data_IF_163092238404
#
_entry.id   IF_163092238404
#
_cell.length_a   1.000
_cell.length_b   1.000
_cell.length_c   1.000
_cell.angle_alpha   90.00
_cell.angle_beta   90.00
_cell.angle_gamma   90.00
#
_symmetry.space_group_name_H-M   'P 1'
#
loop_
_entity.id
_entity.type
_entity.pdbx_description
1 polymer ?
#
# COMPACT_ATOMS: atom_id res chain seq x y z
N UNK A 1 3.85 15.66 14.59
CA UNK A 1 5.07 16.27 13.49
C UNK A 1 5.88 16.98 13.71
N UNK A 2 6.25 18.01 15.06
CA UNK A 2 7.27 18.63 14.99
C UNK A 2 7.81 17.29 16.33
N UNK A 3 7.61 16.22 17.10
CA UNK A 3 8.95 15.14 17.35
C UNK A 3 9.24 14.32 16.13
N UNK A 4 8.92 14.10 15.12
CA UNK A 4 9.48 13.83 13.77
C UNK A 4 10.46 14.27 13.44
N UNK A 5 10.29 15.81 12.92
CA UNK A 5 11.43 16.90 12.84
C UNK A 5 12.69 16.75 13.70
N UNK A 6 12.37 16.68 15.20
CA UNK A 6 13.01 16.67 15.97
C UNK A 6 14.53 15.14 16.09
N UNK A 7 13.88 14.26 15.70
CA UNK A 7 13.93 12.63 15.69
C UNK A 7 14.98 12.93 14.62
N UNK A 8 14.59 13.28 13.66
CA UNK A 8 14.98 13.47 12.04
C UNK A 8 16.49 14.19 12.17
N UNK A 9 16.38 15.24 12.66
CA UNK A 9 17.77 16.06 13.12
C UNK A 9 18.61 15.11 14.15
N UNK A 10 18.12 14.57 15.23
CA UNK A 10 19.16 14.05 15.92
C UNK A 10 19.18 12.70 15.56
N UNK A 11 18.85 11.70 14.80
CA UNK A 11 19.38 10.61 14.13
C UNK A 11 20.43 10.81 12.93
N UNK A 12 20.10 12.07 12.45
CA UNK A 12 21.26 12.44 11.26
C UNK A 12 22.32 12.12 11.35
N UNK A 13 22.88 11.49 10.17
CA UNK A 13 24.55 11.19 10.38
C UNK A 13 25.43 12.48 9.88
N UNK A 14 24.74 13.33 8.65
CA UNK A 14 25.61 14.39 8.07
C UNK A 14 24.21 15.73 8.12
N UNK A 15 23.59 16.38 9.46
CA UNK A 15 22.87 17.27 9.17
C UNK A 15 23.22 18.31 8.58
N UNK A 16 24.12 18.30 7.96
CA UNK A 16 24.59 19.77 6.90
C UNK A 16 24.12 19.55 5.30
N UNK A 17 23.99 18.28 5.40
CA UNK A 17 23.47 17.53 3.78
C UNK A 17 22.41 17.39 3.54
N UNK A 18 21.15 18.05 4.53
CA UNK A 18 19.69 17.46 4.46
C UNK A 18 19.11 18.46 3.26
N UNK A 19 18.84 17.66 1.83
CA UNK A 19 18.33 18.47 0.90
C UNK A 19 16.56 18.63 1.51
N UNK A 20 16.56 20.01 1.63
CA UNK A 20 14.90 20.43 2.29
C UNK A 20 14.36 20.13 1.67
N UNK A 21 14.02 19.80 0.07
CA UNK A 21 12.90 20.08 -0.90
C UNK A 21 12.43 18.61 -0.85
N UNK A 22 12.90 17.39 -0.49
CA UNK A 22 12.01 16.46 -0.53
C UNK A 22 11.49 16.08 0.85
N UNK A 23 11.76 16.85 1.63
CA UNK A 23 11.37 17.03 3.49
C UNK A 23 10.18 18.08 3.31
N UNK A 24 9.95 18.73 2.59
CA UNK A 24 9.57 19.49 2.87
C UNK A 24 8.09 19.60 1.58
N UNK A 25 8.48 19.34 0.96
CA UNK A 25 7.28 18.24 -0.57
C UNK A 25 6.62 16.78 -0.09
N UNK A 26 7.24 16.30 0.37
CA UNK A 26 6.61 14.92 1.18
C UNK A 26 5.79 15.03 2.17
N UNK A 27 6.50 16.23 3.47
CA UNK A 27 5.13 16.82 4.26
C UNK A 27 4.21 17.11 3.87
N UNK A 28 4.46 18.30 2.53
CA UNK A 28 3.02 18.91 2.56
C UNK A 28 1.77 18.12 1.23
N UNK A 29 2.38 17.14 1.04
CA UNK A 29 1.86 16.31 0.14
C UNK A 29 1.18 15.18 1.41
N UNK A 30 2.21 14.73 2.05
CA UNK A 30 1.10 13.92 2.67
C UNK A 30 0.09 14.78 3.67
N UNK A 31 0.44 15.75 3.92
CA UNK A 31 -0.75 16.86 4.93
C UNK A 31 -1.78 17.11 3.65
N UNK A 32 -1.80 17.68 2.55
CA UNK A 32 -2.93 17.80 1.84
C UNK A 32 -3.30 16.81 1.40
N UNK A 33 -2.81 15.19 1.12
CA UNK A 33 -3.74 14.25 0.92
C UNK A 33 -4.41 14.26 2.24
N UNK A 34 -3.66 13.92 3.59
CA UNK A 34 -4.87 13.79 4.51
C UNK A 34 -5.98 14.49 4.67
N UNK A 35 -6.06 15.79 4.56
CA UNK A 35 -7.07 16.90 4.54
C UNK A 35 -8.28 16.74 3.01
N UNK A 36 -7.22 16.92 2.20
CA UNK A 36 -8.07 16.17 0.80
C UNK A 36 -9.08 15.59 1.69
N UNK A 37 -8.78 14.30 1.70
CA UNK A 37 -9.47 12.86 2.46
C UNK A 37 -10.46 13.33 3.58
N UNK A 38 -9.74 13.41 4.60
CA UNK A 38 -10.88 13.75 5.62
C UNK A 38 -11.43 15.09 5.94
N UNK A 39 -11.00 15.83 5.49
CA UNK A 39 -11.84 17.43 5.37
C UNK A 39 -13.01 17.43 4.83
N UNK A 40 -12.45 16.77 3.33
CA UNK A 40 -13.40 17.52 2.09
C UNK A 40 -14.83 15.90 1.60
N UNK A 41 -15.71 16.98 1.74
CA UNK A 41 -16.88 15.82 1.59
C UNK A 41 -16.74 14.96 -0.10
N UNK A 42 -16.10 15.27 -1.05
CA UNK A 42 -15.68 14.43 -2.16
C UNK A 42 -14.72 14.00 -1.72
N UNK A 43 -13.75 13.95 -1.37
CA UNK A 43 -12.82 12.98 -0.53
C UNK A 43 -13.16 11.83 0.02
N UNK A 44 -13.95 12.53 1.27
CA UNK A 44 -14.72 11.09 1.97
C UNK A 44 -15.35 10.16 1.52
N UNK A 45 -16.24 10.70 0.60
CA UNK A 45 -16.91 9.79 -0.43
C UNK A 45 -15.85 9.13 -1.60
N UNK A 46 -15.18 9.57 -1.91
CA UNK A 46 -14.09 8.66 -3.11
C UNK A 46 -13.84 7.51 -2.37
N UNK A 47 -13.34 8.06 -0.44
CA UNK A 47 -12.54 7.21 0.04
C UNK A 47 -13.77 5.57 0.21
N UNK A 48 -14.49 6.24 0.46
CA UNK A 48 -15.72 5.12 1.11
C UNK A 48 -16.02 4.43 -0.28
N UNK A 49 -16.20 4.87 -1.60
CA UNK A 49 -15.84 3.83 -2.55
C UNK A 49 -15.10 3.32 -2.74
N UNK A 50 -14.12 3.65 -2.41
CA UNK A 50 -12.30 2.66 -1.97
C UNK A 50 -12.74 1.48 -1.44
N UNK A 51 -13.14 1.93 -0.27
CA UNK A 51 -13.38 1.15 0.94
C UNK A 51 -14.17 -0.02 0.54
N UNK A 52 -15.77 0.39 0.01
CA UNK A 52 -16.98 -0.55 -0.62
C UNK A 52 -16.20 -1.51 -1.97
N UNK A 53 -14.96 -1.24 -2.80
CA UNK A 53 -14.28 -1.95 -3.50
C UNK A 53 -13.56 -2.71 -2.94
N UNK A 54 -12.92 -2.72 -1.89
CA UNK A 54 -11.77 -3.87 -1.18
C UNK A 54 -12.46 -4.46 -0.34
N UNK A 55 -13.96 -4.04 0.30
CA UNK A 55 -14.83 -5.23 1.24
C UNK A 55 -15.40 -6.17 -0.38
N UNK A 56 -16.02 -5.84 -1.07
CA UNK A 56 -16.46 -6.66 -2.62
C UNK A 56 -14.98 -7.48 -2.82
N UNK A 57 -14.09 -7.01 -3.01
CA UNK A 57 -12.58 -8.12 -2.88
C UNK A 57 -12.54 -9.13 -2.20
N UNK A 58 -12.67 -8.42 -0.74
CA UNK A 58 -12.91 -9.58 0.63
C UNK A 58 -13.53 -10.41 0.51
N UNK A 59 -14.86 -10.26 0.02
CA UNK A 59 -15.96 -11.14 0.04
C UNK A 59 -15.95 -11.97 -0.95
N UNK A 60 -15.15 -11.55 -2.26
CA UNK A 60 -14.60 -13.02 -3.24
C UNK A 60 -14.19 -13.75 -2.52
N UNK A 61 -12.71 -13.23 -2.03
CA UNK A 61 -11.60 -13.75 -1.13
C UNK A 61 -12.46 -14.89 -0.28
N UNK A 62 -13.39 -14.20 0.54
CA UNK A 62 -14.06 -15.31 1.77
C UNK A 62 -15.06 -16.28 1.02
N UNK A 63 -15.44 -16.15 -0.33
CA UNK A 63 -16.45 -17.53 -1.03
C UNK A 63 -15.03 -18.66 -1.85
N UNK A 64 -14.18 -17.84 -1.86
CA UNK A 64 -12.90 -18.95 -2.25
C UNK A 64 -12.21 -19.54 -1.17
N UNK A 65 -12.12 -18.78 0.27
CA UNK A 65 -11.69 -19.54 1.45
C UNK A 65 -12.71 -20.85 2.19
N UNK A 66 -14.33 -20.65 1.58
CA UNK A 66 -14.75 -21.74 1.91
C UNK A 66 -15.35 -22.41 0.66
N UNK A 67 -15.20 -22.38 -0.59
CA UNK A 67 -14.97 -23.46 -1.67
C UNK A 67 -13.32 -24.29 -1.19
N UNK A 68 -11.94 -24.02 -0.79
CA UNK A 68 -11.05 -24.43 -0.50
C UNK A 68 -10.88 -25.16 0.90
N UNK A 69 -11.58 -24.57 1.84
CA UNK A 69 -11.22 -24.89 3.81
C UNK A 69 -12.51 -25.64 4.07
N UNK A 70 -13.94 -24.87 3.19
CA UNK A 70 -15.09 -25.51 4.14
C UNK A 70 -15.48 -25.12 5.09
N UNK A 71 -15.81 -26.58 5.93
CA UNK A 71 -15.32 -26.20 7.24
C UNK A 71 -14.40 -25.77 8.04
N UNK A 72 -13.45 -26.36 7.94
CA UNK A 72 -12.37 -24.96 8.86
C UNK A 72 -12.44 -23.62 8.44
N UNK A 73 -13.00 -22.79 7.31
CA UNK A 73 -13.67 -21.64 7.25
C UNK A 73 -15.06 -21.09 8.10
N UNK A 74 -15.68 -21.59 8.02
CA UNK A 74 -17.10 -21.29 9.04
C UNK A 74 -17.64 -22.76 9.37
N UNK A 75 -16.41 -22.86 10.87
CA UNK A 75 -17.67 -24.31 11.47
C UNK A 75 -18.74 -24.50 11.85
N UNK A 76 -19.57 -25.08 11.86
CA UNK A 76 -20.95 -24.84 12.49
C UNK A 76 -20.90 -24.39 13.73
N UNK A 77 -21.78 -23.46 14.10
CA UNK A 77 -21.78 -23.25 15.84
C UNK A 77 -22.10 -23.87 16.77
N UNK A 78 -22.62 -25.14 16.45
CA UNK A 78 -22.19 -26.46 17.69
C UNK A 78 -21.35 -26.80 17.95
N UNK A 79 -20.07 -26.51 17.22
CA UNK A 79 -19.08 -27.01 17.11
C UNK A 79 -18.05 -26.32 18.27
N UNK A 80 -18.48 -25.07 19.44
CA UNK A 80 -17.55 -24.42 19.91
C UNK A 80 -16.43 -23.67 19.48
N UNK A 81 -16.24 -23.93 17.80
CA UNK A 81 -14.67 -23.48 17.34
C UNK A 81 -14.68 -21.92 16.70
N UNK A 82 -14.19 -21.10 16.68
CA UNK A 82 -14.01 -20.31 16.15
C UNK A 82 -13.30 -20.42 14.70
N UNK A 83 -13.46 -19.95 13.83
CA UNK A 83 -12.68 -19.69 12.15
C UNK A 83 -11.46 -19.77 12.65
N UNK A 84 -10.66 -20.16 11.98
CA UNK A 84 -8.97 -20.49 11.86
C UNK A 84 -8.64 -19.03 11.34
N UNK A 85 -8.16 -18.24 12.06
CA UNK A 85 -7.51 -16.78 11.18
C UNK A 85 -6.37 -17.24 9.94
N UNK A 86 -5.70 -17.97 10.53
CA UNK A 86 -4.68 -18.40 9.42
C UNK A 86 -5.07 -18.84 7.94
N UNK A 87 -6.23 -19.38 7.81
CA UNK A 87 -6.51 -19.96 6.58
C UNK A 87 -7.43 -19.07 5.86
N UNK A 88 -8.11 -18.28 6.43
CA UNK A 88 -9.04 -16.44 5.41
C UNK A 88 -7.76 -15.76 5.50
N UNK A 89 -7.05 -15.19 6.31
CA UNK A 89 -5.73 -14.45 6.26
C UNK A 89 -4.52 -14.81 5.14
N UNK A 90 -4.42 -15.81 4.88
CA UNK A 90 -3.60 -16.77 4.14
C UNK A 90 -4.04 -17.10 2.98
N UNK A 91 -5.75 -17.07 2.71
CA UNK A 91 -5.92 -17.20 1.26
C UNK A 91 -5.99 -15.82 1.03
N UNK A 92 -6.14 -14.47 1.81
CA UNK A 92 -6.43 -13.15 0.91
C UNK A 92 -5.18 -12.48 0.46
N UNK A 93 -3.75 -13.16 1.16
CA UNK A 93 -2.77 -13.14 0.36
C UNK A 93 -2.92 -13.88 -0.70
N UNK A 94 -3.11 -14.63 -1.38
CA UNK A 94 -3.06 -15.79 -1.99
C UNK A 94 -3.24 -15.20 -3.05
N UNK A 95 -4.96 -14.95 -3.38
CA UNK A 95 -5.86 -14.48 -3.76
C UNK A 95 -5.48 -13.03 -4.70
N UNK A 96 -4.91 -11.91 -3.65
CA UNK A 96 -4.38 -10.60 -3.93
C UNK A 96 -3.19 -10.92 -4.61
N UNK A 97 -2.43 -11.65 -4.40
CA UNK A 97 -1.21 -12.29 -5.09
C UNK A 97 -1.14 -12.57 -6.71
N UNK A 98 -2.20 -13.33 -6.47
CA UNK A 98 -2.75 -13.61 -8.17
C UNK A 98 -3.60 -12.67 -9.37
N UNK A 99 -4.31 -11.82 -8.47
CA UNK A 99 -4.58 -10.64 -9.18
C UNK A 99 -4.02 -9.40 -9.52
N UNK A 100 -2.93 -9.31 -8.62
CA UNK A 100 -1.54 -8.77 -9.12
C UNK A 100 -0.59 -9.05 -10.37
N UNK A 101 -0.42 -10.56 -10.17
CA UNK A 101 -0.05 -11.37 -11.51
C UNK A 101 -0.40 -10.77 -12.65
N UNK A 102 -1.45 -11.04 -12.32
CA UNK A 102 -2.54 -10.80 -13.63
C UNK A 102 -2.49 -9.61 -14.49
N UNK A 103 -2.86 -8.39 -13.23
CA UNK A 103 -2.37 -7.07 -13.58
C UNK A 103 -1.16 -6.64 -14.20
N UNK A 104 0.12 -7.41 -13.85
CA UNK A 104 1.13 -7.09 -14.45
C UNK A 104 1.48 -7.59 -15.42
N UNK A 105 1.17 -8.78 -15.80
CA UNK A 105 0.90 -9.33 -17.25
C UNK A 105 0.24 -8.65 -18.30
N UNK A 106 -1.13 -7.98 -17.92
CA UNK A 106 -1.70 -6.97 -18.73
C UNK A 106 -0.85 -5.76 -18.54
N UNK A 107 0.00 -5.44 -18.16
CA UNK A 107 0.88 -4.53 -18.32
C UNK A 107 0.27 -2.69 -17.08
N UNK A 108 -0.51 -3.37 -17.10
CA UNK A 108 -1.56 -1.68 -15.87
C UNK A 108 -1.16 -1.74 -15.17
N UNK A 109 -0.06 -2.64 -14.11
CA UNK A 109 0.74 -2.15 -13.02
C UNK A 109 1.88 -1.43 -13.42
N UNK A 110 2.84 -1.90 -14.81
CA UNK A 110 3.56 -1.10 -14.86
C UNK A 110 3.34 0.35 -15.00
N UNK A 111 2.11 0.88 -15.84
CA UNK A 111 1.65 1.79 -16.38
C UNK A 111 1.48 2.80 -15.00
N UNK A 112 0.60 2.31 -14.08
CA UNK A 112 -0.08 2.66 -12.76
C UNK A 112 1.57 3.10 -12.34
N UNK A 113 2.67 2.56 -12.03
CA UNK A 113 3.91 2.64 -11.48
C UNK A 113 4.67 3.46 -11.83
N UNK A 114 4.56 3.60 -13.40
CA UNK A 114 5.57 5.05 -13.84
C UNK A 114 4.88 6.19 -13.90
N UNK A 115 3.54 6.33 -13.83
CA UNK A 115 2.70 7.52 -13.55
C UNK A 115 2.77 8.20 -12.10
N UNK A 116 2.46 6.97 -10.93
CA UNK A 116 2.93 7.94 -9.47
C UNK A 116 4.53 8.13 -9.44
N UNK A 117 5.63 7.06 -10.12
CA UNK A 117 7.03 7.66 -9.84
C UNK A 117 7.20 8.87 -10.68
N UNK A 118 6.84 9.30 -11.81
CA UNK A 118 6.86 10.29 -12.45
C UNK A 118 6.00 11.38 -11.30
N UNK A 119 4.94 11.53 -10.98
CA UNK A 119 4.55 12.25 -10.18
C UNK A 119 5.48 12.79 -8.45
N UNK A 120 5.70 11.35 -8.50
CA UNK A 120 6.94 11.43 -7.09
C UNK A 120 8.24 12.40 -7.22
N UNK A 121 8.90 11.58 -8.37
CA UNK A 121 10.13 12.69 -9.00
C UNK A 121 9.52 14.18 -9.54
N UNK A 122 8.52 14.13 -9.87
CA UNK A 122 8.13 16.08 -10.72
C UNK A 122 8.62 16.37 -8.86
N UNK A 123 7.36 16.20 -7.35
CA UNK A 123 7.26 16.81 -6.70
C UNK A 123 8.71 16.98 -5.95
N UNK A 124 8.99 15.74 -5.51
CA UNK A 124 10.28 15.25 -4.91
C UNK A 124 11.62 15.69 -5.36
N UNK A 125 12.13 16.24 -7.20
CA UNK A 125 13.40 16.32 -7.30
C UNK A 125 14.28 14.90 -7.48
N UNK A 126 13.85 13.77 -6.72
CA UNK A 126 14.23 12.79 -7.07
C UNK A 126 14.67 11.42 -7.98
N UNK A 127 15.61 10.87 -7.90
CA UNK A 127 16.07 9.83 -8.98
C UNK A 127 14.98 9.39 -9.55
N UNK A 128 15.53 8.63 -10.86
CA UNK A 128 13.66 7.87 -11.70
C UNK A 128 13.93 6.63 -10.98
N UNK A 129 14.86 6.11 -10.75
CA UNK A 129 15.53 4.60 -10.33
C UNK A 129 14.47 4.52 -8.06
N UNK A 130 15.19 5.99 -7.93
CA UNK A 130 14.32 5.96 -6.41
C UNK A 130 13.44 5.95 -6.48
N UNK A 131 12.40 6.92 -7.02
CA UNK A 131 11.31 7.21 -7.21
C UNK A 131 10.16 5.82 -7.67
N UNK A 132 10.57 5.11 -8.83
CA UNK A 132 10.00 3.80 -9.24
C UNK A 132 10.48 2.56 -8.16
N UNK A 133 11.43 2.72 -7.45
CA UNK A 133 11.17 1.76 -6.32
C UNK A 133 10.78 1.64 -4.91
N UNK A 134 10.56 3.15 -4.57
CA UNK A 134 9.62 3.78 -3.65
C UNK A 134 8.06 3.39 -4.31
N UNK A 135 7.74 3.53 -4.96
CA UNK A 135 6.51 3.40 -5.57
C UNK A 135 6.18 2.03 -6.10
N UNK A 136 7.05 1.38 -6.31
CA UNK A 136 6.73 -0.34 -6.51
C UNK A 136 7.06 -1.12 -5.19
N UNK A 137 7.75 -0.45 -4.08
CA UNK A 137 7.70 -0.74 -2.32
C UNK A 137 5.78 -0.81 -1.86
N UNK A 138 5.35 0.35 -2.38
CA UNK A 138 4.02 0.45 -2.27
C UNK A 138 3.07 -0.88 -1.90
N UNK A 139 3.69 -1.14 -4.07
CA UNK A 139 2.37 -2.08 -4.17
C UNK A 139 2.48 -3.30 -3.76
N UNK A 140 4.19 -3.85 -3.90
CA UNK A 140 4.56 -5.11 -3.76
C UNK A 140 5.16 -5.45 -2.30
N UNK A 141 5.37 -4.52 -1.56
CA UNK A 141 6.31 -4.45 -0.54
C UNK A 141 7.86 -4.72 -1.05
N UNK A 142 8.67 -4.36 0.47
CA UNK A 142 10.30 -4.39 0.05
C UNK A 142 10.71 -5.60 -0.05
N UNK A 143 11.24 -5.88 -2.12
CA UNK A 143 12.52 -6.90 -2.25
C UNK A 143 13.40 -6.51 -1.96
N UNK A 144 14.66 -6.33 -1.22
CA UNK A 144 15.56 -6.14 -1.42
C UNK A 144 16.25 -6.34 -2.50
N UNK A 145 16.51 -5.43 -3.32
CA UNK A 145 16.60 -5.65 -4.69
C UNK A 145 18.27 -5.50 -4.02
N UNK A 146 19.31 -6.95 -4.40
CA UNK A 146 20.32 -7.85 -4.38
C UNK A 146 20.94 -7.04 -5.53
N UNK A 147 21.74 -5.53 -5.19
CA UNK A 147 22.84 -5.08 -5.74
C UNK A 147 23.44 -5.25 -6.72
N UNK A 148 23.54 -3.72 -7.68
CA UNK A 148 24.88 -3.75 -8.45
C UNK A 148 25.09 -4.39 -9.67
N UNK A 149 24.09 -4.10 -10.87
CA UNK A 149 24.85 -3.10 -11.99
C UNK A 149 23.62 -2.73 -12.56
#
# INVERSE_FOLDING_TARGET
MFFYFVCMLLCSNSPSEIVWRPVLWGFFLQFSMGLAVLRWDWGSNQFDSLSELVLTFLEFTHNGTDFVYGFLSTPPKICGMDPVFAFHTAQIVIYFGAVVALLYHFGIMQFVIKKMAWLVQITLDTTATESLNACACIFLGFFPNSKNQ
#
